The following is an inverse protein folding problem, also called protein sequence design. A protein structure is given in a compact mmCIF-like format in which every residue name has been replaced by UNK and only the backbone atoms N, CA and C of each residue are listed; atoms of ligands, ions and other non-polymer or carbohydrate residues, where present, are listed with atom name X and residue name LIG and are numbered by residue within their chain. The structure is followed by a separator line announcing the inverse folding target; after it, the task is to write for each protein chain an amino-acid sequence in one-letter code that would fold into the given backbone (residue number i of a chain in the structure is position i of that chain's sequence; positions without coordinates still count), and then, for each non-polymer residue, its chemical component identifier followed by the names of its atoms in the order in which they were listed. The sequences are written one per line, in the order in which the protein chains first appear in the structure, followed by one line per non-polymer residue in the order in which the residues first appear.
data_IF_391425478338
#
_entry.id   IF_391425478338
#
_cell.length_a   1.000
_cell.length_b   1.000
_cell.length_c   1.000
_cell.angle_alpha   90.00
_cell.angle_beta   90.00
_cell.angle_gamma   90.00
#
_symmetry.space_group_name_H-M   'P 1'
#
loop_
_entity.id
_entity.type
_entity.pdbx_description
1 polymer ?
#
# COMPACT_ATOMS: atom_id res chain seq x y z
N UNK A 1 14.85 -0.30 -1.08
CA UNK A 1 14.85 1.04 -1.67
C UNK A 1 15.21 1.16 -2.73
N UNK A 2 14.13 1.66 -4.02
CA UNK A 2 14.65 2.12 -5.26
C UNK A 2 15.44 3.64 -5.46
N UNK A 3 16.58 3.48 -6.66
CA UNK A 3 16.61 4.69 -6.80
C UNK A 3 15.81 5.27 -7.20
N UNK A 4 15.84 6.81 -6.65
CA UNK A 4 14.79 8.05 -7.05
C UNK A 4 13.59 8.32 -6.10
N UNK A 5 13.69 7.13 -5.37
CA UNK A 5 12.82 7.10 -4.35
C UNK A 5 13.74 7.73 -2.58
N UNK A 6 12.36 8.70 -2.32
CA UNK A 6 12.45 8.93 -0.19
C UNK A 6 11.94 8.15 0.21
N UNK A 7 11.79 8.62 1.69
CA UNK A 7 11.46 7.94 3.13
C UNK A 7 11.38 8.85 3.71
N UNK A 8 10.34 8.58 4.50
CA UNK A 8 10.31 9.78 5.76
C UNK A 8 8.89 8.39 6.47
N UNK A 9 9.80 8.30 8.14
CA UNK A 9 9.03 7.84 8.98
C UNK A 9 7.89 9.05 9.72
N UNK A 10 6.45 8.85 9.52
CA UNK A 10 5.48 9.60 10.10
C UNK A 10 5.46 9.55 11.90
N UNK A 11 5.03 7.98 11.83
CA UNK A 11 4.63 8.29 13.58
C UNK A 11 5.01 6.30 13.31
N UNK A 12 4.86 6.25 14.40
CA UNK A 12 5.01 4.55 15.10
C UNK A 12 4.72 3.42 14.08
N UNK A 13 5.31 2.94 13.55
CA UNK A 13 4.36 1.97 12.52
C UNK A 13 4.22 2.51 11.47
N UNK A 14 4.17 3.73 10.89
CA UNK A 14 3.60 4.55 9.77
C UNK A 14 4.81 5.10 9.04
N UNK A 15 4.93 5.01 7.46
CA UNK A 15 6.21 5.74 7.19
C UNK A 15 5.44 6.14 5.52
N UNK A 16 6.54 6.85 5.14
CA UNK A 16 5.97 7.22 3.80
C UNK A 16 7.09 6.75 2.59
N UNK A 17 6.89 6.38 1.73
CA UNK A 17 7.94 6.13 0.50
C UNK A 17 7.03 7.45 -0.89
N UNK A 18 8.24 8.00 -1.06
CA UNK A 18 7.55 9.25 -2.07
C UNK A 18 8.55 9.22 -3.46
N UNK A 19 8.03 9.10 -4.62
CA UNK A 19 8.81 9.77 -5.75
C UNK A 19 9.56 11.09 -5.47
N UNK A 20 11.14 11.61 -5.64
CA UNK A 20 11.80 12.31 -5.27
C UNK A 20 12.19 13.22 -6.15
N UNK A 21 11.39 13.39 -7.22
CA UNK A 21 11.21 14.32 -8.78
C UNK A 21 9.68 14.54 -8.90
N UNK A 22 8.29 13.70 -7.80
CA UNK A 22 7.00 14.28 -7.73
C UNK A 22 6.66 13.54 -6.36
N UNK A 23 6.74 14.88 -4.89
CA UNK A 23 6.22 13.85 -4.05
C UNK A 23 5.41 13.48 -3.69
N UNK A 24 4.14 14.51 -4.57
CA UNK A 24 2.76 13.86 -4.45
C UNK A 24 2.28 12.50 -5.04
N UNK A 25 3.31 11.54 -5.74
CA UNK A 25 3.38 10.54 -5.92
C UNK A 25 3.96 9.11 -5.07
N UNK A 26 3.18 8.60 -3.86
CA UNK A 26 3.93 8.38 -2.79
C UNK A 26 3.06 7.10 -2.22
N UNK A 27 3.34 6.40 -1.57
CA UNK A 27 2.86 5.06 -1.02
C UNK A 27 2.71 5.53 0.87
N UNK A 28 1.99 5.33 1.20
CA UNK A 28 2.21 5.32 2.78
C UNK A 28 1.96 3.77 3.01
N UNK A 29 2.46 3.32 3.83
CA UNK A 29 2.97 2.06 4.87
C UNK A 29 2.81 1.91 5.89
N UNK A 30 1.94 0.78 6.74
CA UNK A 30 1.48 0.78 7.74
C UNK A 30 1.49 -0.78 8.41
N UNK A 31 2.39 -0.69 8.98
CA UNK A 31 2.68 -1.90 9.88
C UNK A 31 2.09 -2.09 11.59
N UNK A 32 1.46 -3.87 11.32
CA UNK A 32 1.15 -4.22 12.35
C UNK A 32 1.83 -5.70 12.80
N UNK A 33 1.49 -5.69 14.28
CA UNK A 33 1.88 -7.24 15.06
C UNK A 33 0.73 -8.17 14.61
N UNK A 34 0.90 -9.65 13.85
CA UNK A 34 -0.03 -10.33 13.74
C UNK A 34 -1.24 -10.63 14.82
N UNK A 35 -0.69 -10.56 15.86
CA UNK A 35 -1.97 -10.36 16.92
C UNK A 35 -2.48 -9.28 17.48
N UNK A 36 -2.21 -8.06 16.81
CA UNK A 36 -2.57 -6.91 17.14
C UNK A 36 -3.69 -6.25 16.09
N UNK A 37 -4.05 -7.20 15.04
CA UNK A 37 -4.91 -6.99 14.21
C UNK A 37 -5.45 -8.28 13.42
N UNK A 38 -6.80 -8.57 13.23
CA UNK A 38 -7.51 -9.35 12.02
C UNK A 38 -6.83 -9.14 10.70
N UNK A 39 -6.89 -9.98 10.08
CA UNK A 39 -6.04 -9.62 8.36
C UNK A 39 -7.64 -9.14 8.19
N UNK A 40 -8.89 -10.23 8.22
CA UNK A 40 -10.28 -9.49 7.24
C UNK A 40 -10.54 -8.42 7.58
N UNK A 41 -10.07 -7.72 8.85
CA UNK A 41 -10.75 -6.32 9.11
C UNK A 41 -10.31 -5.16 8.68
N UNK A 42 -8.43 -5.11 8.46
CA UNK A 42 -7.84 -4.99 7.93
C UNK A 42 -7.97 -4.92 6.02
N UNK A 43 -8.29 -6.00 5.69
CA UNK A 43 -8.59 -5.75 4.44
C UNK A 43 -10.10 -5.24 3.94
N UNK A 44 -11.44 -5.47 4.88
CA UNK A 44 -12.29 -4.07 4.97
C UNK A 44 -12.03 -3.11 5.20
N UNK A 45 -11.07 -2.65 6.36
CA UNK A 45 -10.29 -1.12 6.33
C UNK A 45 -9.98 -0.79 5.06
N UNK A 46 -9.34 -1.43 4.57
CA UNK A 46 -7.99 -0.89 3.34
C UNK A 46 -9.41 -0.72 1.96
N UNK A 47 -10.42 -1.42 2.06
CA UNK A 47 -11.59 -0.94 0.66
C UNK A 47 -11.98 0.60 1.53
N UNK A 48 -12.41 0.72 2.33
CA UNK A 48 -12.67 1.80 3.15
C UNK A 48 -12.26 3.13 2.76
N UNK A 49 -10.53 3.19 3.26
CA UNK A 49 -9.19 4.34 3.01
C UNK A 49 -9.02 4.31 1.70
N UNK A 50 -9.56 3.12 0.71
CA UNK A 50 -9.22 3.25 -1.11
C UNK A 50 -10.48 4.12 -1.58
N UNK A 51 -11.81 3.47 -0.94
CA UNK A 51 -13.11 3.99 -1.26
C UNK A 51 -13.28 5.93 -0.94
N UNK A 52 -12.02 6.14 0.11
CA UNK A 52 -12.48 7.59 0.89
C UNK A 52 -11.64 8.32 -0.25
N UNK A 53 -11.09 8.25 -1.32
CA UNK A 53 -10.14 8.64 -2.16
C UNK A 53 -11.34 9.63 -3.18
N UNK A 54 -11.86 8.63 -3.52
CA UNK A 54 -13.06 9.01 -4.65
C UNK A 54 -14.19 8.11 -4.16
N UNK A 55 -15.29 9.08 -3.05
CA UNK A 55 -16.35 8.84 -2.63
C UNK A 55 -17.40 7.85 -3.41
N UNK A 56 -17.32 8.37 -4.75
CA UNK A 56 -18.46 8.27 -5.93
C UNK A 56 -17.70 7.34 -6.78
N UNK A 57 -16.35 6.77 -6.58
CA UNK A 57 -15.80 6.28 -7.48
C UNK A 57 -16.10 4.80 -7.86
N UNK A 58 -15.93 3.56 -8.72
CA UNK A 58 -16.33 2.50 -8.48
C UNK A 58 -15.25 2.45 -7.85
N UNK A 59 -15.23 1.17 -6.74
CA UNK A 59 -14.19 0.43 -6.41
C UNK A 59 -13.98 -0.56 -6.91
N UNK A 60 -12.48 -1.11 -7.30
CA UNK A 60 -12.53 -2.45 -7.94
C UNK A 60 -11.68 -3.53 -7.30
N UNK A 61 -11.57 -4.84 -7.56
CA UNK A 61 -10.28 -5.54 -6.97
C UNK A 61 -9.51 -5.61 -7.93
N UNK A 62 -7.94 -5.17 -7.02
CA UNK A 62 -6.76 -5.12 -8.05
C UNK A 62 -6.05 -6.14 -8.09
N UNK A 63 -5.79 -6.65 -9.12
CA UNK A 63 -4.60 -8.33 -9.44
C UNK A 63 -3.62 -7.93 -9.89
N UNK A 64 -3.00 -6.84 -10.21
CA UNK A 64 -1.75 -6.28 -10.38
C UNK A 64 -0.96 -6.70 -9.90
N UNK A 65 -0.46 -7.82 -8.90
CA UNK A 65 0.22 -7.78 -8.06
C UNK A 65 0.16 -9.24 -7.71
N UNK A 66 1.87 -9.81 -7.23
CA UNK A 66 2.02 -11.35 -6.85
C UNK A 66 1.73 -11.67 -5.25
N UNK A 67 0.64 -12.36 -5.61
CA UNK A 67 0.19 -12.41 -3.83
C UNK A 67 0.84 -14.00 -3.65
N UNK A 68 1.16 -14.91 -4.26
CA UNK A 68 1.87 -16.13 -4.14
C UNK A 68 3.13 -16.00 -2.69
N UNK A 69 3.68 -14.90 -2.30
CA UNK A 69 4.29 -14.48 -1.15
C UNK A 69 3.74 -14.62 0.22
N UNK A 70 2.44 -14.63 0.17
CA UNK A 70 1.69 -13.41 1.51
C UNK A 70 0.74 -15.20 2.11
N UNK A 71 0.61 -14.95 2.93
CA UNK A 71 -0.24 -15.95 3.83
C UNK A 71 -1.42 -15.76 3.67
N UNK A 72 -1.90 -14.43 3.64
CA UNK A 72 -3.43 -13.67 3.01
C UNK A 72 -2.89 -12.64 2.64
N UNK A 73 -3.56 -11.93 1.45
CA UNK A 73 -3.68 -10.79 0.63
C UNK A 73 -5.00 -9.99 0.26
N UNK A 74 -4.99 -8.90 0.17
CA UNK A 74 -6.58 -8.53 -0.73
C UNK A 74 -6.13 -7.05 -1.23
N UNK A 75 -6.45 -6.90 -2.57
CA UNK A 75 -6.57 -5.39 -2.75
C UNK A 75 -7.24 -4.68 -3.50
N UNK A 76 -7.53 -3.32 -3.58
CA UNK A 76 -8.00 -2.63 -4.04
C UNK A 76 -8.18 -1.28 -4.77
N UNK A 77 -8.35 -1.16 -6.02
CA UNK A 77 -8.22 0.29 -6.49
C UNK A 77 -8.98 1.15 -7.06
N UNK A 78 -9.23 2.94 -6.97
CA UNK A 78 -10.63 3.74 -6.98
C UNK A 78 -9.26 4.49 -8.44
N UNK A 79 -10.27 4.83 -9.09
CA UNK A 79 -9.73 5.89 -10.04
C UNK A 79 -10.12 7.06 -9.16
N UNK A 80 -9.29 7.77 -9.50
CA UNK A 80 -9.75 9.37 -9.26
C UNK A 80 -8.85 10.75 -10.48
N UNK A 81 -9.22 11.90 -10.10
CA UNK A 81 -9.12 12.85 -11.36
C UNK A 81 -7.21 12.76 -11.35
N UNK A 82 -6.35 12.89 -10.49
CA UNK A 82 -4.80 12.68 -10.34
C UNK A 82 -4.50 11.67 -10.82
N UNK A 83 -4.80 10.53 -10.74
CA UNK A 83 -4.68 8.94 -10.70
C UNK A 83 -4.97 8.22 -9.89
N UNK A 84 -4.73 6.69 -10.39
CA UNK A 84 -5.32 5.81 -9.27
C UNK A 84 -4.81 5.55 -8.23
N UNK A 85 -5.60 5.49 -6.98
CA UNK A 85 -5.28 4.93 -5.58
C UNK A 85 -5.44 3.48 -5.60
N UNK A 86 -3.93 3.08 -4.92
CA UNK A 86 -4.09 1.23 -4.55
C UNK A 86 -3.95 0.99 -3.40
N UNK A 87 -4.86 0.19 -3.15
CA UNK A 87 -4.77 -0.08 -1.36
C UNK A 87 -4.62 -2.07 -1.75
N UNK A 88 -3.16 -1.96 -0.58
CA UNK A 88 -2.92 -3.92 -0.42
C UNK A 88 -2.56 -3.90 0.67
N UNK A 89 -3.70 -5.00 1.47
CA UNK A 89 -3.70 -5.48 2.61
C UNK A 89 -2.42 -6.87 2.23
N UNK A 90 -1.87 -7.34 3.09
CA UNK A 90 -1.38 -8.69 3.16
C UNK A 90 -0.47 -9.16 4.42
N UNK A 91 -0.76 -10.14 4.73
CA UNK A 91 -0.10 -11.16 6.23
C UNK A 91 0.81 -11.87 5.15
N UNK A 92 1.75 -11.86 6.73
CA UNK A 92 2.87 -12.96 6.28
C UNK A 92 3.33 -13.24 7.85
N UNK A 93 4.18 -14.28 8.29
CA UNK A 93 4.37 -14.86 9.62
C UNK A 93 4.90 -13.98 10.60
N UNK A 94 5.63 -12.98 10.47
CA UNK A 94 5.20 -12.08 11.49
C UNK A 94 5.54 -10.59 11.21
N UNK A 95 4.07 -10.33 10.39
CA UNK A 95 3.72 -8.96 10.31
C UNK A 95 2.85 -8.75 9.31
N UNK A 96 1.89 -7.99 9.80
CA UNK A 96 0.24 -7.47 8.87
C UNK A 96 1.01 -6.13 8.04
N UNK A 97 0.90 -5.64 7.09
CA UNK A 97 0.55 -4.62 6.20
C UNK A 97 -0.52 -4.47 5.97
N UNK A 98 -0.16 -2.70 5.10
CA UNK A 98 -1.45 -2.06 4.86
C UNK A 98 -0.48 -1.21 3.91
N UNK A 99 -0.67 -1.16 3.07
CA UNK A 99 0.09 0.00 2.28
C UNK A 99 -0.93 0.85 1.06
N UNK A 100 -0.99 1.64 1.00
CA UNK A 100 -1.73 2.57 -0.23
C UNK A 100 -1.55 3.32 -0.84
N UNK A 101 -1.27 3.14 -1.96
CA UNK A 101 -0.11 3.95 -3.50
C UNK A 101 -1.12 4.97 -3.96
N UNK A 102 -0.69 6.33 -3.77
CA UNK A 102 -1.44 6.93 -4.48
C UNK A 102 -0.78 7.53 -5.88
N UNK A 103 -0.68 6.67 -7.17
CA UNK A 103 0.34 6.97 -8.21
C UNK A 103 -0.98 8.58 -8.70
N UNK A 104 -0.09 9.08 -10.05
CA UNK A 104 -0.47 10.15 -11.13
C UNK A 104 -0.50 9.30 -12.42
N UNK A 105 -1.63 10.09 -12.93
CA UNK A 105 -1.41 9.45 -14.51
C UNK A 105 -0.36 9.46 -15.86
N UNK A 106 0.67 10.05 -15.17
CA UNK A 106 1.33 10.85 -16.20
C UNK A 106 3.00 10.30 -15.52
N UNK A 107 2.30 9.48 -14.42
CA UNK A 107 4.15 8.92 -14.08
C UNK A 107 3.93 7.42 -13.73
N UNK A 108 3.58 6.34 -13.29
CA UNK A 108 3.30 5.68 -13.37
C UNK A 108 4.57 5.03 -12.53
N UNK A 109 4.27 5.12 -11.08
CA UNK A 109 5.23 4.54 -10.12
C UNK A 109 4.99 3.31 -9.62
N UNK A 110 3.35 2.99 -9.31
CA UNK A 110 2.47 1.81 -9.05
C UNK A 110 3.39 0.75 -8.92
N UNK A 111 4.07 -0.19 -10.24
CA UNK A 111 4.73 -1.27 -9.79
C UNK A 111 5.69 -1.07 -9.05
N UNK A 112 6.63 0.16 -9.29
CA UNK A 112 7.78 0.20 -7.98
C UNK A 112 7.49 0.06 -6.70
N UNK A 113 6.32 0.79 -6.61
CA UNK A 113 5.88 0.82 -5.00
C UNK A 113 5.43 -0.40 -4.53
N UNK A 114 4.40 -1.30 -5.50
CA UNK A 114 4.26 -2.83 -5.28
C UNK A 114 5.85 -3.50 -5.15
N UNK A 115 6.33 -3.42 -6.16
CA UNK A 115 7.75 -4.15 -5.50
C UNK A 115 8.42 -3.97 -4.37
N UNK A 116 8.64 -2.68 -3.81
CA UNK A 116 9.28 -2.07 -2.58
C UNK A 116 8.51 -2.63 -1.69
N UNK A 117 7.09 -2.95 -1.66
CA UNK A 117 5.88 -3.38 -0.74
C UNK A 117 6.02 -4.94 -0.10
N UNK A 118 6.21 -5.25 -1.65
CA UNK A 118 6.54 -7.07 -1.38
C UNK A 118 8.15 -7.37 -0.89
N UNK A 119 8.74 -6.17 -0.30
CA UNK A 119 9.77 -6.63 0.24
C UNK A 119 9.83 -6.12 1.86
N UNK A 120 8.62 -5.77 2.36
CA UNK A 120 8.66 -5.43 3.57
C UNK A 120 8.96 -6.38 4.30
N UNK A 121 10.16 -6.25 5.65
CA UNK A 121 10.11 -7.44 6.69
C UNK A 121 10.09 -6.62 7.86
N UNK A 122 9.58 -7.66 8.71
CA UNK A 122 10.12 -7.08 10.40
C UNK A 122 11.09 -7.86 10.75
N UNK A 123 12.57 -6.93 10.81
CA UNK A 123 13.83 -7.24 11.17
C UNK A 123 13.84 -7.76 12.34
N UNK A 124 14.01 -8.91 12.84
CA UNK A 124 13.98 -9.77 13.80
C UNK A 124 15.45 -9.01 14.53
N UNK A 125 15.39 -8.66 15.61
CA UNK A 125 16.31 -8.00 16.76
C UNK A 125 17.16 -9.41 17.75
#
# INVERSE_FOLDING_TARGET
MLDGYGFTAEEPNRDVIFLQENDAVFMRVETYYPNDINFDELASNTQDTVQASNPDGELAEFTGYDSSAFNNSAAYEVETAEGNVTGIAFESDNIVVRVTIFDHSTVGARDDFIQMAQTIERVQK
#
